data_IF_272350976812
#
_entry.id   IF_272350976812
#
_cell.length_a   1.000
_cell.length_b   1.000
_cell.length_c   1.000
_cell.angle_alpha   90.00
_cell.angle_beta   90.00
_cell.angle_gamma   90.00
#
_symmetry.space_group_name_H-M   'P 1'
#
loop_
_entity.id
_entity.type
_entity.pdbx_description
1 polymer ?
#
# COMPACT_ATOMS: atom_id res chain seq x y z
N UNK A 1 6.74 -16.92 27.70
CA UNK A 1 5.82 -15.69 27.96
C UNK A 1 4.45 -16.22 27.18
N UNK A 2 3.41 -16.55 27.68
CA UNK A 2 1.85 -16.97 27.02
C UNK A 2 1.82 -15.95 25.86
N UNK A 3 1.40 -16.60 24.79
CA UNK A 3 1.41 -16.02 23.94
C UNK A 3 -0.18 -14.84 24.00
N UNK A 4 -0.42 -13.92 23.80
CA UNK A 4 -1.82 -13.21 23.98
C UNK A 4 -2.72 -13.36 23.33
N UNK A 5 -3.53 -13.27 23.71
CA UNK A 5 -4.81 -14.02 23.03
C UNK A 5 -5.76 -12.87 21.91
N UNK A 6 -6.32 -13.52 20.65
CA UNK A 6 -6.85 -12.82 19.75
C UNK A 6 -8.11 -11.80 20.85
N UNK A 7 -8.34 -10.33 19.68
CA UNK A 7 -9.07 -9.21 20.16
C UNK A 7 -10.23 -9.85 19.53
N UNK A 8 -11.33 -9.97 20.46
CA UNK A 8 -12.86 -10.28 20.48
C UNK A 8 -13.17 -9.48 19.38
N UNK A 9 -13.32 -8.09 19.77
CA UNK A 9 -13.81 -7.23 18.59
C UNK A 9 -12.53 -6.06 17.57
N UNK A 10 -12.83 -6.06 16.73
CA UNK A 10 -11.68 -5.15 15.97
C UNK A 10 -12.34 -3.56 16.62
N UNK A 11 -10.86 -2.76 16.53
CA UNK A 11 -11.11 -1.42 16.75
C UNK A 11 -10.28 -1.10 15.96
N UNK A 12 -10.07 0.55 15.65
CA UNK A 12 -9.31 1.28 15.02
C UNK A 12 -7.39 1.04 14.91
N UNK A 13 -7.19 0.76 13.78
CA UNK A 13 -5.43 0.63 14.46
C UNK A 13 -4.94 2.02 15.52
N UNK A 14 -5.16 3.38 15.10
CA UNK A 14 -4.54 4.00 15.88
C UNK A 14 -4.81 4.05 16.86
N UNK A 15 -6.24 3.48 17.44
CA UNK A 15 -6.77 3.35 18.88
C UNK A 15 -6.18 2.51 19.42
N UNK A 16 -5.75 0.92 18.94
CA UNK A 16 -5.01 -0.12 19.19
C UNK A 16 -3.49 0.37 19.78
N UNK A 17 -2.92 0.88 18.82
CA UNK A 17 -1.57 1.06 18.78
C UNK A 17 -1.08 2.44 19.99
N UNK A 18 -2.43 3.04 19.97
CA UNK A 18 -2.19 4.27 20.75
C UNK A 18 -2.42 3.82 22.11
N UNK A 19 -3.56 2.83 22.59
CA UNK A 19 -3.56 2.28 23.70
C UNK A 19 -2.56 1.22 24.37
N UNK A 20 -2.11 0.72 23.74
CA UNK A 20 -0.71 -0.34 23.88
C UNK A 20 0.46 0.45 24.14
N UNK A 21 0.61 1.67 23.49
CA UNK A 21 2.29 2.44 24.02
C UNK A 21 1.99 2.98 25.17
N UNK A 22 0.39 3.12 25.33
CA UNK A 22 0.16 4.20 26.65
C UNK A 22 0.17 3.11 28.44
N UNK A 23 0.12 1.87 27.95
CA UNK A 23 -0.23 0.74 28.74
C UNK A 23 1.42 0.31 29.11
N UNK A 24 2.22 -0.38 28.10
CA UNK A 24 3.57 -0.39 27.53
C UNK A 24 4.53 0.78 28.49
N UNK A 25 4.14 1.73 28.67
CA UNK A 25 5.14 3.30 29.28
C UNK A 25 5.64 3.35 27.71
N UNK A 26 5.72 2.77 26.73
CA UNK A 26 6.37 3.50 25.40
C UNK A 26 6.34 4.50 24.65
N UNK A 27 6.75 4.88 23.29
CA UNK A 27 6.75 6.27 23.06
C UNK A 27 6.79 5.57 21.51
N UNK A 28 6.22 6.46 21.01
CA UNK A 28 5.86 6.79 18.93
C UNK A 28 7.31 6.15 18.62
N UNK A 29 8.71 6.76 18.93
CA UNK A 29 10.02 6.65 18.40
C UNK A 29 10.65 5.55 18.82
N UNK A 30 10.48 5.05 19.71
CA UNK A 30 10.77 3.60 20.16
C UNK A 30 9.93 2.49 19.16
N UNK A 31 9.06 2.50 19.01
CA UNK A 31 8.06 2.09 18.04
C UNK A 31 8.40 1.53 16.99
N UNK A 32 8.88 2.88 16.34
CA UNK A 32 9.31 3.41 14.91
C UNK A 32 10.35 2.56 14.43
N UNK A 33 11.55 2.87 15.60
CA UNK A 33 12.92 1.86 15.65
C UNK A 33 12.55 0.50 15.46
N UNK A 34 11.86 0.41 16.11
CA UNK A 34 11.55 -1.11 16.56
C UNK A 34 11.05 -2.34 15.06
N UNK A 35 10.44 -1.17 14.09
CA UNK A 35 9.43 -1.63 13.24
C UNK A 35 10.17 -1.26 11.82
N UNK A 36 11.70 -0.23 12.17
CA UNK A 36 12.12 0.59 11.67
C UNK A 36 11.49 1.49 10.44
N UNK A 37 10.59 2.33 10.88
CA UNK A 37 10.38 3.48 9.91
C UNK A 37 9.94 4.36 10.62
N UNK A 38 10.13 5.90 10.22
CA UNK A 38 10.16 7.26 10.44
C UNK A 38 9.35 6.89 11.64
N UNK A 39 9.82 8.07 12.62
CA UNK A 39 9.02 8.46 14.34
C UNK A 39 7.86 9.15 13.48
N UNK A 40 7.52 9.96 12.16
CA UNK A 40 6.32 10.33 11.81
C UNK A 40 5.44 9.60 11.41
N UNK A 41 5.94 8.67 10.29
CA UNK A 41 4.84 7.35 9.93
C UNK A 41 4.03 6.72 11.19
N UNK A 42 4.62 5.76 12.85
CA UNK A 42 3.98 5.56 13.53
C UNK A 42 3.41 6.85 14.18
N UNK A 43 3.96 7.96 14.08
CA UNK A 43 3.47 9.14 14.73
C UNK A 43 1.30 9.82 14.10
N UNK A 44 1.99 9.63 12.79
CA UNK A 44 0.68 9.62 11.90
C UNK A 44 -0.50 8.52 11.90
N UNK A 45 -0.05 7.48 12.40
CA UNK A 45 -0.62 6.39 12.51
C UNK A 45 -1.47 6.20 14.13
N UNK A 46 -0.58 6.68 14.48
CA UNK A 46 -1.06 6.88 16.44
C UNK A 46 -2.21 7.68 16.03
N UNK A 47 -2.12 9.00 15.57
CA UNK A 47 -2.72 10.30 15.47
C UNK A 47 -4.60 9.75 14.36
N UNK A 48 -4.40 8.92 14.26
CA UNK A 48 -4.74 8.22 12.74
C UNK A 48 -5.36 8.96 11.64
N UNK A 49 -4.15 10.30 10.85
CA UNK A 49 -3.77 11.02 10.15
C UNK A 49 -3.89 9.95 8.97
N UNK A 50 -2.64 8.64 9.31
CA UNK A 50 -2.57 7.96 7.92
C UNK A 50 -3.53 6.76 8.14
N UNK A 51 -3.86 6.08 7.04
CA UNK A 51 -4.36 5.17 6.53
C UNK A 51 -3.69 3.92 7.20
N UNK A 52 -4.46 2.81 8.11
CA UNK A 52 -4.01 1.73 8.18
C UNK A 52 -3.09 0.88 7.68
N UNK A 53 -1.86 0.63 7.11
CA UNK A 53 -0.83 -0.43 6.29
C UNK A 53 -1.76 -1.69 5.77
N UNK A 54 -1.18 -2.41 4.72
CA UNK A 54 -2.58 -3.38 3.75
C UNK A 54 -2.54 -4.24 4.67
N UNK A 55 -3.51 -5.05 5.22
CA UNK A 55 -3.48 -6.23 6.15
C UNK A 55 -2.56 -7.20 6.04
N UNK A 56 -2.11 -7.23 4.64
CA UNK A 56 -0.76 -8.33 4.22
C UNK A 56 0.20 -7.86 4.40
N UNK A 57 0.63 -6.69 5.02
CA UNK A 57 1.81 -6.08 5.66
C UNK A 57 2.94 -6.94 6.69
N UNK A 58 2.49 -7.95 6.35
CA UNK A 58 3.30 -8.83 7.47
C UNK A 58 4.87 -8.30 7.76
N UNK A 59 5.77 -7.61 6.78
CA UNK A 59 6.85 -6.40 7.10
C UNK A 59 6.37 -5.36 8.43
N UNK A 60 5.31 -5.02 8.65
CA UNK A 60 5.33 -4.05 9.54
C UNK A 60 4.09 -4.52 10.64
N UNK A 61 3.33 -5.37 10.43
CA UNK A 61 2.42 -5.62 11.46
C UNK A 61 2.84 -6.77 12.45
N UNK A 62 3.58 -7.73 11.69
CA UNK A 62 4.86 -8.93 12.92
C UNK A 62 5.63 -7.96 13.61
N UNK A 63 6.25 -7.26 13.26
CA UNK A 63 7.07 -6.64 14.41
C UNK A 63 6.28 -5.39 15.51
N UNK A 64 5.55 -4.58 15.21
CA UNK A 64 5.08 -4.15 15.41
C UNK A 64 3.70 -4.97 16.54
N UNK A 65 3.38 -5.99 16.56
CA UNK A 65 2.29 -7.10 17.04
C UNK A 65 3.16 -7.49 18.49
N UNK A 66 4.41 -8.05 18.33
CA UNK A 66 5.91 -8.17 18.64
C UNK A 66 5.87 -6.79 19.97
N UNK A 67 6.60 -6.05 19.51
CA UNK A 67 6.75 -4.65 20.05
C UNK A 67 5.52 -4.23 21.09
N UNK A 68 4.45 -4.36 20.80
CA UNK A 68 2.95 -4.02 21.57
C UNK A 68 2.65 -4.99 22.55
N UNK A 69 2.81 -6.21 22.06
CA UNK A 69 2.67 -7.49 22.88
C UNK A 69 1.16 -7.82 22.60
N UNK A 70 0.98 -7.80 21.30
CA UNK A 70 -0.42 -8.15 20.80
C UNK A 70 -0.04 -9.73 19.90
N UNK A 71 -1.78 -10.15 20.10
CA UNK A 71 -1.45 -11.25 19.05
C UNK A 71 -1.34 -10.87 17.59
N UNK A 72 -0.57 -11.77 16.90
CA UNK A 72 0.49 -11.54 15.64
C UNK A 72 -1.15 -11.27 14.44
N UNK A 73 -2.37 -11.44 14.70
CA UNK A 73 -3.57 -11.48 14.16
C UNK A 73 -4.35 -10.38 14.37
N UNK A 74 -3.82 -9.17 15.52
CA UNK A 74 -4.86 -8.09 16.07
C UNK A 74 -4.99 -7.18 15.02
N UNK A 75 -3.30 -6.55 14.77
CA UNK A 75 -3.59 -5.45 13.86
C UNK A 75 -3.99 -5.54 12.28
N UNK A 76 -3.26 -6.64 11.81
CA UNK A 76 -3.69 -7.25 10.51
C UNK A 76 -5.41 -6.97 10.46
N UNK A 77 -6.39 -7.40 11.53
CA UNK A 77 -7.91 -7.92 11.47
C UNK A 77 -8.35 -6.40 11.44
N UNK A 78 -7.64 -5.21 12.47
CA UNK A 78 -8.44 -4.26 12.64
C UNK A 78 -7.84 -3.64 11.81
N UNK A 79 -7.15 -3.54 10.68
CA UNK A 79 -6.61 -2.94 9.48
C UNK A 79 -7.78 -3.39 8.65
N UNK A 80 -8.05 -4.54 8.43
CA UNK A 80 -8.95 -4.87 7.23
C UNK A 80 -10.51 -4.68 7.60
N UNK A 81 -10.75 -5.00 8.57
CA UNK A 81 -12.14 -4.19 9.17
C UNK A 81 -12.27 -2.40 9.19
N UNK A 82 -10.89 -2.11 9.39
CA UNK A 82 -11.03 -0.68 9.13
C UNK A 82 -10.58 -0.17 7.72
N UNK A 83 -10.47 -0.47 6.76
CA UNK A 83 -9.79 -0.38 5.63
C UNK A 83 -11.46 -0.95 4.60
N UNK A 84 -11.97 -1.65 4.66
CA UNK A 84 -13.16 -1.99 4.56
C UNK A 84 -14.47 -1.07 4.74
N UNK A 85 -14.19 -0.44 5.74
CA UNK A 85 -15.28 0.77 6.35
C UNK A 85 -14.82 2.00 5.67
N UNK A 86 -13.95 2.45 5.54
CA UNK A 86 -13.21 3.21 4.22
C UNK A 86 -14.16 2.74 2.80
N UNK A 87 -14.92 3.31 2.74
CA UNK A 87 -15.49 3.16 1.07
C UNK A 87 -14.81 3.13 -0.24
N UNK A 88 -14.56 1.65 -0.41
CA UNK A 88 -13.47 1.49 -1.71
C UNK A 88 -14.42 2.42 -2.82
N UNK A 89 -13.81 3.04 -3.53
CA UNK A 89 -14.43 3.66 -4.69
C UNK A 89 -14.87 4.50 -4.75
N UNK A 90 -15.06 5.61 -3.49
CA UNK A 90 -15.62 6.87 -3.42
C UNK A 90 -14.86 7.97 -4.43
N UNK A 91 -13.35 7.80 -4.47
CA UNK A 91 -12.81 9.12 -4.79
C UNK A 91 -12.24 8.49 -6.53
N UNK A 92 -11.80 8.74 -7.55
CA UNK A 92 -11.62 8.29 -8.70
C UNK A 92 -9.94 8.57 -8.65
N UNK A 93 -9.37 7.74 -9.05
CA UNK A 93 -7.43 7.95 -9.37
C UNK A 93 -7.36 9.01 -9.90
N UNK A 94 -6.36 9.78 -9.69
CA UNK A 94 -5.75 11.05 -10.00
C UNK A 94 -5.81 10.94 -12.02
N UNK A 95 -6.15 12.64 -12.50
CA UNK A 95 -6.31 12.03 -13.65
C UNK A 95 -4.72 11.68 -14.58
N UNK A 96 -3.66 12.40 -14.22
CA UNK A 96 -2.45 12.52 -14.63
C UNK A 96 -2.35 11.11 -14.49
N UNK A 97 -2.14 9.97 -13.37
CA UNK A 97 -1.75 9.03 -13.04
C UNK A 97 -2.65 7.96 -13.65
N UNK A 98 -3.75 8.57 -14.38
CA UNK A 98 -4.73 7.79 -14.65
C UNK A 98 -4.34 7.27 -16.74
N UNK A 99 -3.88 8.79 -16.74
CA UNK A 99 -3.21 8.85 -18.49
C UNK A 99 -1.89 7.81 -18.18
N UNK A 100 -1.08 8.03 -17.46
CA UNK A 100 -0.02 7.33 -18.01
C UNK A 100 0.03 6.11 -17.63
N UNK A 101 -1.86 5.26 -16.95
CA UNK A 101 -1.68 4.14 -17.01
C UNK A 101 -2.41 3.04 -17.90
N UNK A 102 -2.74 3.94 -18.79
CA UNK A 102 -4.04 4.18 -19.81
C UNK A 102 -3.35 4.11 -21.30
N UNK A 103 -2.03 4.68 -21.44
CA UNK A 103 -1.07 4.47 -21.77
C UNK A 103 -0.62 3.51 -22.30
N UNK A 104 -0.32 2.57 -21.25
CA UNK A 104 0.17 0.91 -21.72
C UNK A 104 -0.85 0.13 -22.47
N UNK A 105 -2.01 0.68 -22.62
CA UNK A 105 -2.82 -0.26 -23.02
C UNK A 105 -2.96 -0.11 -24.60
N UNK A 106 -3.79 -1.16 -25.49
CA UNK A 106 -3.08 -1.01 -26.40
C UNK A 106 -4.33 0.56 -27.27
N UNK A 107 -3.97 1.09 -28.46
CA UNK A 107 -4.75 2.47 -28.71
C UNK A 107 -5.96 2.40 -28.87
N UNK A 108 -6.32 1.48 -29.70
CA UNK A 108 -7.84 0.97 -30.12
C UNK A 108 -8.67 0.84 -28.56
N UNK A 109 -8.41 0.25 -27.68
CA UNK A 109 -8.87 -0.07 -26.31
C UNK A 109 -8.90 1.17 -25.80
N UNK A 110 -8.16 1.60 -25.63
CA UNK A 110 -8.01 3.26 -24.80
C UNK A 110 -9.15 3.89 -25.16
N UNK A 111 -9.34 3.93 -26.12
CA UNK A 111 -10.61 4.73 -27.00
C UNK A 111 -12.24 4.50 -26.03
N UNK A 112 -12.06 3.27 -26.34
CA UNK A 112 -12.80 2.56 -25.98
C UNK A 112 -13.38 2.42 -23.87
N UNK A 113 -12.11 2.45 -23.92
CA UNK A 113 -12.22 2.60 -22.22
C UNK A 113 -12.43 4.09 -21.38
N UNK A 114 -11.76 5.04 -22.41
CA UNK A 114 -12.01 6.64 -22.11
C UNK A 114 -13.79 6.63 -22.20
N UNK A 115 -14.20 6.00 -23.61
CA UNK A 115 -16.02 6.20 -23.25
C UNK A 115 -16.57 5.41 -22.29
N UNK A 116 -15.98 4.26 -21.86
CA UNK A 116 -16.87 3.72 -20.53
C UNK A 116 -16.49 4.69 -19.29
N UNK A 117 -15.28 4.59 -19.23
CA UNK A 117 -15.08 5.18 -17.88
C UNK A 117 -15.65 6.80 -18.12
N UNK A 118 -16.03 7.52 -18.75
CA UNK A 118 -16.84 8.95 -18.85
C UNK A 118 -18.53 8.81 -18.10
N UNK A 119 -18.37 7.23 -17.91
CA UNK A 119 -20.02 7.09 -17.54
C UNK A 119 -20.22 7.01 -16.26
N UNK A 120 -21.49 7.30 -15.86
CA UNK A 120 -21.65 7.91 -13.87
C UNK A 120 -21.06 6.49 -13.31
N UNK A 121 -20.83 5.02 -14.12
CA UNK A 121 -20.42 3.63 -13.35
C UNK A 121 -18.74 3.67 -13.85
N UNK A 122 -18.42 4.51 -14.65
CA UNK A 122 -17.18 4.22 -14.92
C UNK A 122 -16.09 4.67 -13.90
N UNK A 123 -16.14 5.36 -12.82
CA UNK A 123 -15.36 5.06 -11.67
C UNK A 123 -14.86 3.84 -11.01
N UNK A 124 -15.85 2.85 -10.72
CA UNK A 124 -15.20 1.67 -10.41
C UNK A 124 -14.53 1.01 -11.47
N UNK A 125 -14.99 1.06 -12.44
CA UNK A 125 -14.23 0.29 -13.46
C UNK A 125 -12.37 1.10 -13.70
N UNK A 126 -12.23 2.00 -13.73
CA UNK A 126 -11.31 2.97 -13.80
C UNK A 126 -10.09 2.71 -12.04
N UNK A 127 -10.88 2.29 -10.62
CA UNK A 127 -10.41 2.08 -9.35
C UNK A 127 -10.10 0.19 -9.78
N UNK A 128 -10.73 -0.73 -10.31
CA UNK A 128 -9.97 -1.97 -10.78
C UNK A 128 -9.36 -1.67 -11.78
N UNK A 129 -9.02 -1.40 -12.79
CA UNK A 129 -7.65 -1.48 -13.52
C UNK A 129 -6.57 -1.05 -13.00
N UNK A 130 -6.71 0.25 -12.49
CA UNK A 130 -5.84 1.27 -11.35
C UNK A 130 -5.04 0.10 -10.25
N UNK A 131 -5.74 -0.82 -10.12
CA UNK A 131 -5.80 -1.59 -8.36
C UNK A 131 -4.68 -2.58 -9.15
N UNK A 132 -5.54 -3.41 -10.25
CA UNK A 132 -4.59 -4.59 -10.34
C UNK A 132 -3.44 -4.36 -11.49
N UNK A 133 -3.41 -2.90 -11.79
CA UNK A 133 -2.01 -2.63 -12.02
C UNK A 133 -0.94 -2.46 -10.74
N UNK A 134 -1.41 -1.64 -10.05
CA UNK A 134 -0.32 -1.18 -8.86
C UNK A 134 -0.25 -2.28 -7.74
N UNK A 135 -1.52 -3.71 -7.71
CA UNK A 135 -1.09 -4.82 -7.20
C UNK A 135 0.16 -5.59 -7.77
N UNK A 136 0.35 -5.84 -9.10
CA UNK A 136 1.16 -5.91 -9.68
C UNK A 136 2.70 -5.02 -8.99
N UNK A 137 2.48 -4.37 -9.51
CA UNK A 137 3.86 -3.33 -9.20
C UNK A 137 4.59 -3.47 -7.92
N UNK A 138 3.55 -3.55 -6.67
CA UNK A 138 3.73 -3.78 -5.19
C UNK A 138 4.35 -4.91 -5.09
N UNK A 139 3.86 -6.34 -6.01
CA UNK A 139 4.54 -7.45 -6.21
C UNK A 139 6.00 -7.20 -6.13
N UNK A 140 6.58 -6.76 -7.00
CA UNK A 140 7.82 -6.38 -7.01
C UNK A 140 8.37 -5.61 -5.92
N UNK A 141 7.84 -4.62 -5.91
CA UNK A 141 8.39 -3.91 -4.45
C UNK A 141 8.76 -4.68 -2.74
N UNK A 142 7.25 -5.24 -2.96
CA UNK A 142 7.70 -6.28 -1.93
C UNK A 142 8.65 -7.31 -2.37
N UNK A 143 9.44 -7.74 -3.67
CA UNK A 143 10.52 -8.21 -3.23
C UNK A 143 11.80 -7.52 -3.10
N UNK A 144 11.84 -6.41 -3.65
CA UNK A 144 13.01 -5.21 -2.87
C UNK A 144 13.17 -4.89 -1.62
N UNK A 145 11.97 -5.07 -1.18
CA UNK A 145 11.78 -5.00 0.41
C UNK A 145 12.07 -6.48 1.17
N UNK A 146 12.29 -7.24 1.01
CA UNK A 146 13.03 -8.44 1.53
C UNK A 146 14.16 -8.64 1.09
N UNK A 147 14.82 -8.24 -0.13
CA UNK A 147 16.05 -7.87 -0.35
C UNK A 147 16.58 -7.07 0.62
N UNK A 148 16.73 -6.53 1.85
CA UNK A 148 17.58 -6.15 2.60
C UNK A 148 18.83 -5.59 1.62
N UNK A 149 19.63 -6.43 1.49
CA UNK A 149 21.44 -6.01 1.40
C UNK A 149 21.29 -5.50 -0.23
N UNK A 150 20.55 -5.61 -1.31
CA UNK A 150 20.42 -4.97 -2.39
C UNK A 150 20.25 -3.85 -2.06
N UNK A 151 18.77 -3.13 -1.13
CA UNK A 151 18.44 -2.29 -0.70
C UNK A 151 19.14 -1.25 -0.18
N UNK A 152 20.12 -2.01 0.71
CA UNK A 152 21.27 -0.84 1.56
C UNK A 152 21.63 -0.25 0.18
N UNK A 153 22.41 -1.10 -0.39
CA UNK A 153 23.75 -1.04 -1.90
C UNK A 153 22.67 -0.13 -2.68
N UNK A 154 21.73 -0.25 -3.16
CA UNK A 154 20.74 0.87 -4.15
C UNK A 154 20.77 2.32 -3.20
N UNK A 155 20.83 1.96 -1.83
CA UNK A 155 20.37 3.47 -1.61
C UNK A 155 21.79 4.31 -1.29
N UNK A 156 23.24 3.65 -0.85
CA UNK A 156 23.91 4.31 -0.72
C UNK A 156 24.59 4.76 -2.55
N UNK A 157 24.32 4.11 -3.16
CA UNK A 157 24.37 4.77 -4.28
C UNK A 157 24.17 5.90 -4.88
N UNK A 158 22.58 5.83 -4.50
CA UNK A 158 22.03 6.78 -4.71
C UNK A 158 21.78 8.08 -3.47
N UNK A 159 23.04 7.95 -2.91
CA UNK A 159 23.14 8.93 -1.50
C UNK A 159 22.22 9.13 -0.37
N UNK A 160 21.57 8.38 -0.68
CA UNK A 160 20.31 8.15 1.02
C UNK A 160 20.61 7.16 1.63
N UNK A 161 19.61 7.23 3.12
CA UNK A 161 19.83 6.08 4.01
C UNK A 161 19.24 5.07 3.68
N UNK A 162 19.35 3.87 4.47
CA UNK A 162 18.78 2.70 3.97
C UNK A 162 17.36 2.90 4.32
N UNK A 163 16.87 3.80 5.48
CA UNK A 163 15.71 4.03 6.40
C UNK A 163 14.69 5.26 5.03
N UNK A 164 15.67 6.09 4.72
CA UNK A 164 14.77 6.48 3.81
C UNK A 164 14.89 5.64 2.14
N UNK A 165 15.48 5.16 1.59
CA UNK A 165 15.22 3.98 0.42
C UNK A 165 13.84 3.29 1.10
N UNK A 166 14.00 2.11 2.14
CA UNK A 166 12.95 1.77 2.91
C UNK A 166 11.68 2.22 2.84
N UNK A 167 11.94 3.74 3.35
CA UNK A 167 10.33 4.51 3.94
C UNK A 167 9.66 4.83 2.21
N UNK A 168 10.26 5.28 1.57
CA UNK A 168 9.85 5.08 -0.03
C UNK A 168 8.97 3.79 -0.67
N UNK A 169 9.47 3.02 0.05
CA UNK A 169 8.96 1.48 -0.51
C UNK A 169 7.82 1.60 -0.04
N UNK A 170 7.90 1.54 1.28
CA UNK A 170 7.22 1.34 2.41
C UNK A 170 5.56 2.38 1.80
N UNK A 171 5.97 3.49 2.04
CA UNK A 171 4.73 4.04 0.91
C UNK A 171 4.05 3.74 0.35
N UNK A 172 4.36 3.91 -0.81
CA UNK A 172 4.38 2.98 -2.09
C UNK A 172 3.53 1.69 -2.43
N UNK A 173 3.66 0.96 -0.94
CA UNK A 173 3.39 -0.22 -0.81
C UNK A 173 1.86 0.18 0.20
N UNK A 174 1.33 1.72 0.76
CA UNK A 174 0.43 1.42 1.12
C UNK A 174 -0.62 2.47 0.10
N UNK A 175 -0.46 3.27 -0.74
CA UNK A 175 -0.83 3.78 -1.77
C UNK A 175 -1.92 2.62 -2.03
N UNK A 176 -3.10 3.13 -2.57
CA UNK A 176 -4.24 2.73 -3.42
C UNK A 176 -4.73 3.34 -4.62
N UNK A 177 -5.60 2.62 -5.13
CA UNK A 177 -5.99 3.06 -6.72
C UNK A 177 -6.53 4.56 -6.38
N UNK A 178 -7.07 5.20 -5.14
CA UNK A 178 -7.73 6.65 -5.06
C UNK A 178 -6.21 7.57 -4.45
N UNK A 179 -5.05 6.98 -4.32
CA UNK A 179 -4.26 7.80 -3.93
C UNK A 179 -2.92 7.76 -4.65
N UNK A 180 -2.66 7.13 -5.52
CA UNK A 180 -2.01 6.91 -6.70
C UNK A 180 -1.50 8.01 -7.26
N UNK A 181 -0.23 8.59 -7.26
CA UNK A 181 0.03 10.01 -7.77
C UNK A 181 0.90 9.67 -9.69
N UNK A 182 1.12 10.63 -9.54
CA UNK A 182 2.20 10.36 -11.53
C UNK A 182 3.01 9.93 -10.91
N UNK A 183 4.09 10.32 -10.38
CA UNK A 183 5.23 10.00 -9.67
C UNK A 183 5.49 8.86 -8.91
N UNK A 184 4.43 8.43 -8.19
CA UNK A 184 4.55 6.83 -8.13
C UNK A 184 3.83 5.98 -9.51
N UNK A 185 3.39 6.38 -10.43
CA UNK A 185 3.49 5.40 -11.62
C UNK A 185 4.58 5.75 -11.82
N UNK A 186 5.19 6.65 -12.99
CA UNK A 186 6.56 6.83 -13.12
C UNK A 186 7.73 6.15 -12.66
N UNK A 187 8.44 5.90 -11.13
CA UNK A 187 8.92 5.25 -10.36
C UNK A 187 8.59 4.06 -10.29
N UNK A 188 7.46 3.60 -9.74
CA UNK A 188 7.31 2.27 -9.69
C UNK A 188 6.30 1.52 -10.59
N UNK A 189 5.26 2.28 -11.79
CA UNK A 189 4.47 1.14 -12.52
C UNK A 189 5.21 1.12 -13.68
N UNK A 190 5.18 2.32 -14.48
CA UNK A 190 5.75 2.06 -15.78
C UNK A 190 7.04 1.43 -16.16
N UNK A 191 7.67 1.11 -15.15
CA UNK A 191 9.23 0.46 -15.56
C UNK A 191 9.05 -1.31 -15.38
N UNK A 192 7.79 -1.23 -14.53
CA UNK A 192 7.41 -2.82 -14.38
C UNK A 192 6.49 -3.86 -15.69
N UNK A 193 5.78 -2.62 -16.10
CA UNK A 193 4.77 -3.14 -17.14
C UNK A 193 5.00 -2.32 -18.18
N UNK A 194 4.90 -3.71 -19.02
CA UNK A 194 5.21 -2.95 -20.40
C UNK A 194 3.51 -2.87 -21.46
N UNK A 195 2.98 -3.65 -21.11
CA UNK A 195 1.52 -3.27 -21.91
C UNK A 195 0.74 -4.04 -20.71
N UNK A 196 -0.90 -3.68 -21.11
CA UNK A 196 -2.14 -4.40 -20.04
C UNK A 196 -3.19 -4.45 -21.38
N UNK A 197 -3.99 -5.19 -21.09
CA UNK A 197 -5.53 -5.66 -21.71
C UNK A 197 -6.70 -5.88 -20.63
N UNK A 198 -7.87 -5.50 -20.94
CA UNK A 198 -8.92 -5.89 -20.19
C UNK A 198 -10.09 -6.46 -21.35
N UNK A 199 -10.67 -7.70 -20.84
CA UNK A 199 -11.74 -8.30 -21.18
C UNK A 199 -13.05 -7.48 -20.18
N UNK A 200 -13.87 -6.66 -20.91
CA UNK A 200 -14.74 -5.63 -20.49
C UNK A 200 -15.93 -6.42 -19.60
N UNK A 201 -16.17 -7.33 -20.33
CA UNK A 201 -17.90 -8.35 -19.91
C UNK A 201 -17.14 -9.27 -18.71
N UNK A 202 -16.12 -10.25 -18.78
CA UNK A 202 -15.55 -10.74 -17.73
C UNK A 202 -14.97 -10.25 -16.35
N UNK A 203 -14.02 -8.52 -16.98
CA UNK A 203 -12.99 -7.87 -15.83
C UNK A 203 -11.69 -8.90 -15.47
N UNK A 204 -11.59 -9.86 -16.70
CA UNK A 204 -10.24 -10.01 -16.98
C UNK A 204 -8.82 -9.48 -17.45
N UNK A 205 -7.87 -9.43 -16.58
CA UNK A 205 -7.06 -8.24 -17.23
C UNK A 205 -5.83 -9.30 -17.44
N UNK A 206 -5.11 -9.12 -18.43
CA UNK A 206 -3.82 -9.88 -19.22
C UNK A 206 -2.75 -8.33 -18.82
N UNK A 207 -1.61 -8.63 -17.96
CA UNK A 207 -0.21 -7.96 -17.86
C UNK A 207 0.82 -8.08 -18.20
N UNK A 208 1.13 -7.46 -19.12
CA UNK A 208 2.70 -7.73 -19.89
C UNK A 208 3.70 -6.96 -19.06
N UNK A 209 4.98 -7.88 -18.56
CA UNK A 209 5.83 -7.23 -17.90
C UNK A 209 6.95 -6.82 -18.33
N UNK A 210 7.69 -5.72 -17.84
CA UNK A 210 8.95 -5.48 -19.10
C UNK A 210 10.28 -6.33 -18.56
N UNK A 211 10.57 -7.20 -19.11
CA UNK A 211 11.95 -7.64 -19.24
C UNK A 211 13.05 -7.07 -18.43
#
# INVERSE_FOLDING_TARGET
MPAALPLKQPVKVSQLVRRRLRELKRTPRELAEAVRVSEQYISDLVAGRRRPPAPGRSDLYVPMAKFLRLHRNDLPTCARVERAREVVGRRRPDVRAWKLMLALGEPARQRTLARRVAKPDGGALQSLIVGRLLEVAQGFVRRQLDDEVGLRVAATRDGSSYLDARMRLLEFLDTAADSLTPDDCEEFVLPRIAAWDIELETRAMRIVLRS
#
